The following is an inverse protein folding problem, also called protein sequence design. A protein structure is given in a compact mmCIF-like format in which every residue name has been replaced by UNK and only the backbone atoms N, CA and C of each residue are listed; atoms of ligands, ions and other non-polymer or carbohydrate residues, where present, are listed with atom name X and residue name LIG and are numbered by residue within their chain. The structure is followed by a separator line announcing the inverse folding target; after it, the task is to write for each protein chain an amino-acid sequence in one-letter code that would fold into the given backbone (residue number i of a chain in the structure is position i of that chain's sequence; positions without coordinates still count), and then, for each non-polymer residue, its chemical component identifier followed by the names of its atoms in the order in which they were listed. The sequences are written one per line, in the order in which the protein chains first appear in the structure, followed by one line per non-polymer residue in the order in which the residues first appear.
data_IF_720138001113
#
_entry.id   IF_720138001113
#
_cell.length_a   1.000
_cell.length_b   1.000
_cell.length_c   1.000
_cell.angle_alpha   90.00
_cell.angle_beta   90.00
_cell.angle_gamma   90.00
#
_symmetry.space_group_name_H-M   'P 1'
#
loop_
_entity.id
_entity.type
_entity.pdbx_description
1 polymer ?
#
# COMPACT_ATOMS: atom_id res chain seq x y z
N UNK A 1 70.58 12.02 36.74
CA UNK A 1 69.07 12.07 36.33
C UNK A 1 68.65 11.38 35.07
N UNK A 2 68.70 9.92 35.61
CA UNK A 2 67.11 9.25 36.13
C UNK A 2 66.25 9.84 35.14
N UNK A 3 65.10 9.06 35.43
CA UNK A 3 65.43 7.46 34.23
C UNK A 3 64.04 6.91 33.38
N UNK A 4 64.40 5.93 33.07
CA UNK A 4 63.15 4.99 32.35
C UNK A 4 62.09 5.33 32.51
N UNK A 5 60.74 4.75 31.18
CA UNK A 5 60.62 3.76 30.55
C UNK A 5 59.59 3.66 29.92
N UNK A 6 58.88 3.43 28.34
CA UNK A 6 58.70 2.77 27.46
C UNK A 6 57.15 2.46 27.46
N UNK A 7 57.08 1.95 26.39
CA UNK A 7 56.28 1.25 25.34
C UNK A 7 54.72 2.12 25.04
N UNK A 8 54.84 2.41 23.65
CA UNK A 8 53.52 2.24 22.98
C UNK A 8 53.12 0.94 22.95
N UNK A 9 51.76 0.05 22.83
CA UNK A 9 51.03 0.59 21.88
C UNK A 9 49.45 0.16 21.99
N UNK A 10 48.29 0.55 21.11
CA UNK A 10 46.67 0.45 21.14
C UNK A 10 46.30 1.70 21.65
N UNK A 11 45.28 1.94 20.91
CA UNK A 11 44.34 1.81 20.31
C UNK A 11 43.77 2.49 18.47
N UNK A 12 43.63 1.97 17.84
CA UNK A 12 43.17 1.82 16.57
C UNK A 12 42.60 3.25 16.07
N UNK A 13 42.85 3.89 14.92
CA UNK A 13 42.19 4.52 13.73
C UNK A 13 40.66 4.57 13.95
N UNK A 14 39.87 5.91 14.09
CA UNK A 14 38.49 6.32 13.69
C UNK A 14 38.04 5.96 12.63
N UNK A 15 37.92 4.97 12.20
CA UNK A 15 37.38 4.55 10.79
C UNK A 15 35.97 5.11 11.22
N UNK A 16 34.99 5.67 9.80
CA UNK A 16 33.68 5.91 10.10
C UNK A 16 32.60 4.97 10.00
N UNK A 17 32.06 4.89 10.82
CA UNK A 17 30.61 3.64 10.75
C UNK A 17 29.62 4.33 10.69
N UNK A 18 29.21 5.23 9.76
CA UNK A 18 27.69 5.24 9.44
C UNK A 18 26.69 3.86 9.13
N UNK A 19 26.40 3.14 10.65
CA UNK A 19 25.77 1.97 10.47
C UNK A 19 24.20 2.48 10.26
N UNK A 20 23.74 2.23 9.45
CA UNK A 20 22.27 2.53 9.02
C UNK A 20 21.95 1.09 9.59
N UNK A 21 20.68 1.61 11.14
CA UNK A 21 19.62 0.32 11.46
C UNK A 21 19.18 0.08 10.71
N UNK A 22 18.75 -1.07 10.61
CA UNK A 22 18.00 -2.25 9.86
C UNK A 22 16.45 -1.76 10.02
N UNK A 23 15.72 -2.16 9.10
CA UNK A 23 13.90 -1.68 8.92
C UNK A 23 13.68 -2.32 10.42
N UNK A 24 13.04 -1.71 11.21
CA UNK A 24 11.74 -1.61 12.06
C UNK A 24 10.65 -2.09 12.12
N UNK A 25 10.60 -3.68 11.44
CA UNK A 25 9.43 -4.14 10.94
C UNK A 25 8.22 -3.69 12.46
N UNK A 26 7.26 -2.77 11.55
CA UNK A 26 6.35 -1.88 12.20
C UNK A 26 5.25 -3.22 12.63
N UNK A 27 4.90 -3.67 14.12
CA UNK A 27 4.02 -4.32 14.62
C UNK A 27 2.88 -3.22 15.11
N UNK A 28 2.00 -3.24 14.63
CA UNK A 28 0.59 -2.56 14.61
C UNK A 28 0.52 -3.14 15.99
N UNK A 29 0.12 -2.68 17.22
CA UNK A 29 -0.11 -2.75 18.66
C UNK A 29 -1.63 -2.16 19.47
N UNK A 30 -2.43 -3.25 18.92
CA UNK A 30 -4.08 -2.67 20.01
C UNK A 30 -3.18 -2.70 21.79
N UNK A 31 -2.31 -2.62 22.07
CA UNK A 31 -1.91 -2.15 23.54
C UNK A 31 -1.23 -0.83 24.19
N UNK A 32 -1.82 -0.33 25.36
CA UNK A 32 -1.10 1.06 25.92
C UNK A 32 -0.08 1.22 25.54
N UNK A 33 1.23 0.40 25.21
CA UNK A 33 2.60 0.59 25.05
C UNK A 33 2.66 1.30 23.49
N UNK A 34 1.49 1.00 22.66
CA UNK A 34 1.68 1.96 21.18
C UNK A 34 1.02 3.40 21.28
N UNK A 35 0.54 3.63 22.51
CA UNK A 35 0.15 4.93 22.47
C UNK A 35 0.85 6.08 23.09
N UNK A 36 1.89 5.47 24.48
CA UNK A 36 2.75 5.88 24.48
C UNK A 36 3.87 6.15 23.52
N UNK A 37 3.88 5.25 22.72
CA UNK A 37 5.03 5.46 21.55
C UNK A 37 4.56 6.61 21.12
N UNK A 38 3.26 6.72 20.56
CA UNK A 38 2.87 7.88 19.67
C UNK A 38 3.11 9.30 20.52
N UNK A 39 2.68 9.18 21.62
CA UNK A 39 2.49 10.16 22.70
C UNK A 39 4.23 10.86 22.91
N UNK A 40 4.66 9.71 22.87
CA UNK A 40 6.51 9.90 23.16
C UNK A 40 7.18 10.58 21.98
N UNK A 41 6.37 9.85 20.65
CA UNK A 41 6.58 10.18 19.26
C UNK A 41 6.65 11.95 19.37
N UNK A 42 5.37 12.35 19.48
CA UNK A 42 4.45 13.73 19.73
C UNK A 42 5.51 14.44 20.31
N UNK A 43 5.99 14.19 21.76
CA UNK A 43 6.76 14.94 22.68
C UNK A 43 8.09 15.12 22.32
N UNK A 44 8.56 14.18 21.13
CA UNK A 44 9.98 14.27 20.12
C UNK A 44 10.27 15.20 19.39
N UNK A 45 8.73 15.24 18.86
CA UNK A 45 8.59 16.30 17.25
C UNK A 45 8.00 17.72 17.75
N UNK A 46 7.37 17.74 18.84
CA UNK A 46 7.05 19.32 19.00
C UNK A 46 7.76 19.54 20.72
N UNK A 47 8.18 20.80 20.26
CA UNK A 47 9.10 21.31 21.47
C UNK A 47 8.00 22.23 22.69
N UNK A 48 6.69 21.26 22.50
CA UNK A 48 5.85 22.47 23.66
C UNK A 48 5.24 20.90 24.11
N UNK A 49 5.35 20.84 25.22
CA UNK A 49 4.50 19.66 25.73
C UNK A 49 5.17 18.35 26.25
N UNK A 50 5.10 17.92 27.53
CA UNK A 50 5.60 16.70 28.11
C UNK A 50 4.51 15.95 28.36
N UNK A 51 4.59 14.30 28.21
CA UNK A 51 3.67 13.41 28.80
C UNK A 51 3.59 13.68 29.89
N UNK A 52 3.61 14.45 30.74
CA UNK A 52 3.52 14.73 32.21
C UNK A 52 2.58 15.99 32.64
N UNK A 53 2.03 16.55 31.05
CA UNK A 53 1.25 18.03 31.68
C UNK A 53 -0.03 16.95 31.04
N UNK A 54 -0.37 15.96 30.80
CA UNK A 54 -1.88 15.51 30.55
C UNK A 54 -2.25 14.91 31.73
N UNK A 55 -2.99 15.16 33.03
CA UNK A 55 -3.47 14.40 34.07
C UNK A 55 -4.37 13.25 34.08
N UNK A 56 -3.22 12.52 34.27
CA UNK A 56 -3.28 10.93 34.46
C UNK A 56 -4.83 10.41 34.48
N UNK A 57 -6.47 11.28 34.70
CA UNK A 57 -7.43 10.77 34.89
C UNK A 57 -7.93 11.35 32.85
N UNK A 58 -7.08 12.21 32.63
CA UNK A 58 -7.51 12.40 30.90
C UNK A 58 -6.91 11.13 30.27
N UNK A 59 -5.58 11.14 29.89
CA UNK A 59 -5.06 10.02 30.01
C UNK A 59 -5.78 8.33 30.07
N UNK A 60 -6.18 8.28 31.30
CA UNK A 60 -6.59 6.98 31.56
C UNK A 60 -8.23 7.26 30.96
N UNK A 61 -8.82 8.04 30.88
CA UNK A 61 -10.20 8.07 30.40
C UNK A 61 -10.29 8.14 28.57
N UNK A 62 -9.59 8.59 28.10
CA UNK A 62 -9.15 8.76 26.66
C UNK A 62 -8.20 6.70 26.31
N UNK A 63 -7.64 6.81 27.08
CA UNK A 63 -7.03 4.95 26.76
C UNK A 63 -8.66 3.91 27.10
N UNK A 64 -8.73 4.24 27.87
CA UNK A 64 -10.83 3.67 28.56
C UNK A 64 -11.31 3.57 27.48
N UNK A 65 -11.57 4.86 26.33
CA UNK A 65 -12.36 5.00 25.55
C UNK A 65 -11.98 4.32 24.28
N UNK A 66 -10.60 4.54 23.82
CA UNK A 66 -10.15 3.43 22.95
C UNK A 66 -10.26 2.15 23.41
N UNK A 67 -10.05 1.48 24.49
CA UNK A 67 -10.10 0.12 24.35
C UNK A 67 -11.50 0.04 24.43
N UNK A 68 -12.68 0.59 24.82
CA UNK A 68 -14.19 0.27 24.50
C UNK A 68 -14.94 0.53 23.88
N UNK A 69 -14.17 0.84 22.61
CA UNK A 69 -14.56 1.47 21.13
C UNK A 69 -15.39 2.41 21.53
N UNK A 70 -15.31 3.34 22.18
CA UNK A 70 -16.37 4.34 22.77
C UNK A 70 -15.78 5.25 21.38
N UNK A 71 -15.91 5.88 20.27
CA UNK A 71 -15.93 6.53 19.57
C UNK A 71 -16.51 7.87 19.38
N UNK A 72 -17.18 8.62 20.36
CA UNK A 72 -17.74 9.71 20.31
C UNK A 72 -16.82 10.69 20.38
N UNK A 73 -17.14 11.77 19.61
CA UNK A 73 -16.15 12.91 19.09
C UNK A 73 -16.63 13.89 19.58
N UNK A 74 -16.45 15.37 20.04
CA UNK A 74 -17.12 16.98 19.49
C UNK A 74 -17.60 16.64 18.73
N UNK A 75 -18.97 17.47 18.55
CA UNK A 75 -19.34 17.36 17.15
C UNK A 75 -18.87 18.37 16.18
N UNK A 76 -18.74 17.88 15.22
CA UNK A 76 -17.69 18.33 14.19
C UNK A 76 -18.13 18.06 12.59
N UNK A 77 -18.26 19.63 12.13
CA UNK A 77 -18.69 19.73 10.96
C UNK A 77 -18.12 19.51 9.77
N UNK A 78 -18.36 18.96 8.84
CA UNK A 78 -17.66 18.61 7.80
C UNK A 78 -18.74 18.46 6.49
N UNK A 79 -18.63 19.27 5.15
CA UNK A 79 -18.90 19.58 4.15
C UNK A 79 -20.79 18.73 4.63
N UNK A 80 -21.14 20.20 5.34
CA UNK A 80 -22.37 20.50 5.79
C UNK A 80 -23.20 19.57 6.49
N UNK A 81 -22.41 18.47 7.11
CA UNK A 81 -23.00 17.39 8.16
C UNK A 81 -22.27 17.42 9.69
N UNK A 82 -22.80 17.74 10.05
CA UNK A 82 -22.40 17.44 11.81
C UNK A 82 -21.60 15.98 12.32
N UNK A 83 -20.61 15.74 12.47
CA UNK A 83 -20.03 14.08 12.86
C UNK A 83 -20.14 14.28 14.34
N UNK A 84 -20.96 13.04 15.35
CA UNK A 84 -19.78 13.09 16.35
C UNK A 84 -19.77 12.01 16.76
N UNK A 85 -19.50 11.15 15.63
CA UNK A 85 -18.73 9.66 15.71
C UNK A 85 -17.40 9.45 14.56
N UNK A 86 -16.14 9.02 14.85
CA UNK A 86 -14.84 9.23 14.23
C UNK A 86 -15.18 8.21 13.09
N UNK A 87 -15.29 7.11 12.95
CA UNK A 87 -15.66 6.04 12.05
C UNK A 87 -16.34 6.87 10.96
N UNK A 88 -17.43 7.52 10.97
CA UNK A 88 -18.44 8.11 10.27
C UNK A 88 -17.62 9.88 9.86
N UNK A 89 -16.53 10.44 10.67
CA UNK A 89 -15.86 11.58 10.25
C UNK A 89 -14.87 11.24 9.56
N UNK A 90 -13.50 10.10 9.45
CA UNK A 90 -13.02 9.36 8.98
C UNK A 90 -13.15 9.28 7.62
N UNK A 91 -14.37 8.31 7.62
CA UNK A 91 -15.27 7.81 6.41
C UNK A 91 -15.22 8.99 5.73
N UNK A 92 -16.04 10.47 6.04
CA UNK A 92 -16.14 11.05 5.00
C UNK A 92 -14.90 11.85 4.13
N UNK A 93 -14.17 12.09 5.36
CA UNK A 93 -12.50 12.58 5.25
C UNK A 93 -12.08 11.59 3.93
N UNK A 94 -12.04 10.86 4.25
CA UNK A 94 -11.21 9.61 2.79
C UNK A 94 -12.32 9.55 1.62
N UNK A 95 -13.34 9.53 1.88
CA UNK A 95 -14.48 10.02 0.59
C UNK A 95 -14.51 11.21 0.05
N UNK A 96 -13.80 12.55 0.63
CA UNK A 96 -13.93 13.84 0.26
C UNK A 96 -12.02 14.31 0.52
N UNK A 97 -11.40 13.40 -0.36
CA UNK A 97 -10.08 13.44 -0.16
C UNK A 97 -9.27 14.81 -0.52
N UNK A 98 -9.94 15.62 -1.01
CA UNK A 98 -9.40 16.80 -1.04
C UNK A 98 -9.50 17.73 -0.49
N UNK A 99 -10.76 17.87 0.69
CA UNK A 99 -11.60 18.44 1.44
C UNK A 99 -10.90 18.31 2.65
N UNK A 100 -11.08 16.87 3.11
CA UNK A 100 -10.24 15.94 3.90
C UNK A 100 -8.54 16.42 3.96
N UNK A 101 -7.76 16.47 3.16
CA UNK A 101 -6.49 17.37 3.07
C UNK A 101 -6.46 18.92 3.32
N UNK A 102 -7.40 19.10 3.58
CA UNK A 102 -7.36 20.97 3.58
C UNK A 102 -7.59 20.94 4.40
N UNK A 103 -8.65 20.18 5.72
CA UNK A 103 -9.30 20.48 6.95
C UNK A 103 -7.92 19.76 7.67
N UNK A 104 -7.62 18.84 7.42
CA UNK A 104 -5.61 18.57 7.35
C UNK A 104 -4.86 19.48 7.86
N UNK A 105 -4.24 19.83 6.53
CA UNK A 105 -2.98 20.78 6.66
C UNK A 105 -3.27 22.25 6.97
N UNK A 106 -4.48 22.46 6.75
CA UNK A 106 -4.86 24.23 7.38
C UNK A 106 -4.71 23.80 9.10
N UNK A 107 -4.63 23.11 9.58
CA UNK A 107 -4.82 23.01 11.48
C UNK A 107 -5.99 23.03 11.72
N UNK A 108 -7.14 22.52 10.91
CA UNK A 108 -8.24 22.61 11.38
C UNK A 108 -8.58 21.32 12.01
N UNK A 109 -8.48 20.04 11.57
CA UNK A 109 -8.63 19.15 12.64
C UNK A 109 -7.48 18.94 13.79
N UNK A 110 -6.33 19.65 14.48
CA UNK A 110 -5.59 19.52 15.00
C UNK A 110 -6.19 20.58 15.90
N UNK A 111 -6.78 21.81 15.41
CA UNK A 111 -7.50 22.76 16.43
C UNK A 111 -8.47 22.06 17.07
N UNK A 112 -9.72 21.40 16.27
CA UNK A 112 -10.97 21.12 16.67
C UNK A 112 -10.51 19.65 17.55
N UNK A 113 -9.61 19.03 17.64
CA UNK A 113 -9.55 18.20 18.25
C UNK A 113 -8.39 17.92 19.37
N UNK A 114 -7.57 19.07 19.64
CA UNK A 114 -6.88 19.43 20.83
C UNK A 114 -7.22 18.96 21.98
N UNK A 115 -8.38 19.47 22.54
CA UNK A 115 -8.95 19.21 23.90
C UNK A 115 -10.04 18.43 23.91
N UNK A 116 -10.43 17.27 23.45
CA UNK A 116 -11.47 16.83 22.81
C UNK A 116 -11.20 15.11 22.36
N UNK A 117 -9.99 14.76 21.45
CA UNK A 117 -9.43 13.88 21.07
C UNK A 117 -8.05 13.52 20.90
N UNK A 118 -6.95 14.16 21.95
CA UNK A 118 -5.81 14.88 21.84
C UNK A 118 -5.14 13.11 20.78
N UNK A 119 -5.64 11.97 20.82
CA UNK A 119 -4.85 10.94 19.96
C UNK A 119 -5.10 11.75 18.56
N UNK A 120 -6.60 12.01 18.19
CA UNK A 120 -6.78 12.54 16.53
C UNK A 120 -6.14 13.84 16.27
N UNK A 121 -5.89 14.89 17.45
CA UNK A 121 -5.22 16.02 17.15
C UNK A 121 -3.88 15.91 17.15
N UNK A 122 -3.48 14.92 17.63
CA UNK A 122 -1.84 15.07 17.64
C UNK A 122 -1.45 14.09 16.45
N UNK A 123 -2.08 13.19 16.37
CA UNK A 123 -1.99 12.35 15.16
C UNK A 123 -1.80 13.56 13.42
N UNK A 124 -3.04 14.39 13.80
CA UNK A 124 -3.11 15.56 12.44
C UNK A 124 -2.07 16.22 12.81
N UNK A 125 -1.81 17.01 13.40
CA UNK A 125 -0.30 17.99 14.23
C UNK A 125 1.15 16.76 13.23
N UNK A 126 1.32 15.52 13.54
CA UNK A 126 2.53 14.90 13.06
C UNK A 126 2.15 14.81 11.54
N UNK A 127 1.42 14.48 11.04
CA UNK A 127 0.88 14.30 9.63
C UNK A 127 1.33 15.89 9.24
N UNK A 128 0.68 16.71 9.88
CA UNK A 128 1.14 18.31 9.23
C UNK A 128 2.57 18.23 8.70
N UNK A 129 3.76 18.41 10.26
CA UNK A 129 4.85 18.39 10.25
C UNK A 129 5.68 16.98 9.74
N UNK A 130 5.15 15.91 9.16
CA UNK A 130 5.83 14.58 8.12
C UNK A 130 5.41 15.51 6.37
N UNK A 131 4.36 15.86 6.78
CA UNK A 131 4.57 17.18 5.07
C UNK A 131 5.00 17.71 4.54
N UNK A 132 5.91 18.41 5.70
CA UNK A 132 6.96 19.48 5.33
C UNK A 132 8.29 19.00 4.78
N UNK A 133 8.53 17.44 5.46
CA UNK A 133 9.66 16.93 5.08
C UNK A 133 9.78 15.29 3.98
N UNK A 134 8.73 15.03 3.45
CA UNK A 134 8.27 14.30 2.07
C UNK A 134 7.89 14.78 0.87
N UNK A 135 6.97 16.25 1.69
CA UNK A 135 6.53 16.79 0.08
C UNK A 135 5.08 15.96 -0.63
N UNK A 136 4.90 14.42 0.31
CA UNK A 136 3.85 13.83 -0.54
C UNK A 136 2.46 14.05 0.87
N UNK A 137 1.42 15.25 0.37
CA UNK A 137 0.54 15.41 0.67
C UNK A 137 -0.52 14.25 0.86
N UNK A 138 -1.08 13.47 -0.43
CA UNK A 138 -1.46 12.52 -0.75
C UNK A 138 -0.73 11.33 0.48
N UNK A 139 0.22 10.74 0.50
CA UNK A 139 0.44 9.70 1.10
C UNK A 139 0.20 10.02 3.12
N UNK A 140 0.82 11.10 3.31
CA UNK A 140 0.80 11.19 4.79
C UNK A 140 -0.52 11.93 4.91
N UNK A 141 -1.77 12.00 4.49
CA UNK A 141 -3.59 11.98 4.61
C UNK A 141 -3.64 10.67 4.82
N UNK A 142 -3.78 9.90 3.84
CA UNK A 142 -4.26 8.39 3.74
C UNK A 142 -3.16 7.74 4.96
N UNK A 143 -2.00 8.02 5.47
CA UNK A 143 -1.80 7.65 6.62
C UNK A 143 -2.22 8.08 7.99
N UNK A 144 -2.95 9.09 8.00
CA UNK A 144 -3.76 10.26 8.99
C UNK A 144 -4.74 9.07 9.29
N UNK A 145 -5.34 9.12 7.92
CA UNK A 145 -6.88 8.51 7.93
C UNK A 145 -6.98 6.95 8.64
N UNK A 146 -6.03 5.94 8.19
CA UNK A 146 -5.58 4.67 9.02
C UNK A 146 -5.15 4.83 10.32
N UNK A 147 -4.34 5.79 10.69
CA UNK A 147 -4.20 5.77 11.85
C UNK A 147 -5.17 6.32 12.76
N UNK A 148 -5.96 7.13 12.27
CA UNK A 148 -6.81 8.27 12.95
C UNK A 148 -7.65 7.04 13.33
N UNK A 149 -8.02 6.20 12.49
CA UNK A 149 -9.39 4.93 12.84
C UNK A 149 -8.60 3.28 12.11
N UNK A 150 -7.93 2.97 12.94
CA UNK A 150 -7.19 1.70 12.18
C UNK A 150 -8.22 0.60 11.91
N UNK A 151 -9.73 0.85 12.59
CA UNK A 151 -10.65 -0.32 12.12
C UNK A 151 -11.40 -0.15 10.82
N UNK A 152 -10.93 1.26 9.85
CA UNK A 152 -10.97 1.36 9.03
C UNK A 152 -11.62 0.59 7.99
N UNK A 153 -12.47 -0.02 7.32
CA UNK A 153 -12.38 -1.04 6.44
C UNK A 153 -12.32 -0.63 4.58
N UNK A 154 -11.88 -1.13 3.77
CA UNK A 154 -11.54 -0.55 2.48
C UNK A 154 -10.34 -0.24 2.41
N UNK A 155 -10.21 -0.10 1.37
CA UNK A 155 -9.11 0.70 0.55
C UNK A 155 -9.32 1.88 0.02
N UNK A 156 -9.22 3.01 0.44
CA UNK A 156 -9.26 3.92 0.55
C UNK A 156 -8.44 5.23 -0.23
N UNK A 157 -8.28 5.59 -1.62
CA UNK A 157 -7.30 6.46 -1.97
C UNK A 157 -7.52 7.34 -3.14
N UNK A 158 -7.07 9.05 -3.27
CA UNK A 158 -7.26 9.95 -3.58
C UNK A 158 -9.45 9.97 -4.10
N UNK A 159 -9.77 9.67 -3.39
CA UNK A 159 -11.35 9.83 -3.21
C UNK A 159 -11.84 8.70 -3.83
N UNK A 160 -11.39 7.34 -4.46
CA UNK A 160 -11.46 6.32 -5.04
C UNK A 160 -11.72 5.49 -3.58
N UNK A 161 -12.86 4.22 -3.90
CA UNK A 161 -13.29 3.70 -2.47
C UNK A 161 -13.78 2.33 -2.41
N UNK A 162 -12.50 1.57 -2.41
CA UNK A 162 -13.64 -0.55 -2.68
C UNK A 162 -13.45 -0.79 -0.99
N UNK A 163 -14.44 -1.67 -1.22
CA UNK A 163 -14.36 -2.04 0.00
C UNK A 163 -13.51 -3.44 0.36
N UNK A 164 -12.74 -3.75 -0.36
CA UNK A 164 -11.37 -4.59 -0.01
C UNK A 164 -10.57 -4.56 -1.22
N UNK A 165 -9.09 -5.00 -0.69
CA UNK A 165 -8.09 -5.34 -2.14
C UNK A 165 -8.85 -5.68 -3.15
N UNK A 166 -9.47 -7.03 -2.98
CA UNK A 166 -9.87 -7.74 -3.57
C UNK A 166 -11.04 -7.26 -5.09
N UNK A 167 -12.16 -6.25 -4.37
CA UNK A 167 -12.76 -5.20 -5.07
C UNK A 167 -11.81 -4.40 -6.10
N UNK A 168 -10.27 -3.91 -5.42
CA UNK A 168 -9.73 -3.16 -6.39
C UNK A 168 -8.84 -4.07 -7.31
N UNK A 169 -8.76 -5.29 -7.12
CA UNK A 169 -8.07 -6.16 -8.04
C UNK A 169 -9.29 -6.37 -9.09
N UNK A 170 -10.58 -6.61 -8.92
CA UNK A 170 -11.69 -7.02 -10.42
C UNK A 170 -12.22 -6.09 -10.91
N UNK A 171 -11.81 -4.49 -10.65
CA UNK A 171 -12.10 -3.43 -11.41
C UNK A 171 -10.70 -3.16 -11.94
N UNK A 172 -9.64 -3.54 -11.62
CA UNK A 172 -8.22 -3.55 -12.35
C UNK A 172 -8.53 -4.31 -13.64
N UNK A 173 -8.78 -5.93 -13.35
CA UNK A 173 -9.38 -6.74 -14.24
C UNK A 173 -10.06 -6.09 -15.63
N UNK A 174 -11.00 -6.05 -14.95
CA UNK A 174 -12.35 -5.78 -16.22
C UNK A 174 -11.88 -4.18 -16.74
N UNK A 175 -11.24 -3.19 -16.05
CA UNK A 175 -10.34 -2.05 -16.81
C UNK A 175 -9.18 -2.43 -17.58
N UNK A 176 -8.46 -3.20 -17.06
CA UNK A 176 -7.25 -4.12 -18.33
C UNK A 176 -7.78 -4.40 -19.60
N UNK A 177 -9.22 -5.44 -19.24
CA UNK A 177 -9.53 -6.24 -20.35
C UNK A 177 -10.36 -5.45 -21.31
N UNK A 178 -10.69 -4.41 -21.04
CA UNK A 178 -11.20 -3.29 -21.56
C UNK A 178 -10.47 -2.44 -22.31
N UNK A 179 -9.00 -2.33 -22.45
CA UNK A 179 -8.21 -1.12 -22.56
C UNK A 179 -8.42 -0.25 -22.19
N UNK A 180 -9.26 -0.02 -21.22
CA UNK A 180 -9.25 1.55 -20.44
C UNK A 180 -8.04 2.12 -19.62
N UNK A 181 -7.24 2.72 -20.44
CA UNK A 181 -6.83 3.76 -20.17
C UNK A 181 -6.75 4.55 -18.53
N UNK A 182 -7.82 4.93 -18.85
CA UNK A 182 -8.09 6.24 -17.85
C UNK A 182 -7.86 6.26 -16.07
N UNK A 183 -7.76 4.61 -15.75
CA UNK A 183 -7.50 4.34 -14.40
C UNK A 183 -5.69 4.07 -13.89
N UNK A 184 -4.65 3.87 -15.16
CA UNK A 184 -3.79 3.74 -15.15
C UNK A 184 -2.49 4.66 -14.22
N UNK A 185 -2.93 6.28 -14.37
CA UNK A 185 -2.53 7.40 -13.24
C UNK A 185 -2.85 6.89 -12.01
N UNK A 186 -4.28 6.58 -11.82
CA UNK A 186 -4.57 6.47 -10.54
C UNK A 186 -3.70 4.57 -9.89
N UNK A 187 -3.69 3.63 -10.69
CA UNK A 187 -2.97 2.72 -10.09
C UNK A 187 -1.30 2.89 -9.92
N UNK A 188 -0.93 3.78 -10.72
CA UNK A 188 0.32 4.04 -10.86
C UNK A 188 0.90 5.01 -9.68
N UNK A 189 -0.37 5.76 -9.43
CA UNK A 189 0.06 6.27 -7.54
C UNK A 189 -0.32 5.52 -6.73
N UNK A 190 -1.22 4.35 -6.84
CA UNK A 190 -1.22 3.29 -5.62
C UNK A 190 0.51 2.63 -5.71
N UNK A 191 1.19 2.25 -6.74
CA UNK A 191 2.01 1.68 -6.69
C UNK A 191 3.14 2.18 -6.12
N UNK A 192 3.41 3.57 -6.71
CA UNK A 192 4.84 4.62 -6.27
C UNK A 192 4.75 5.17 -4.75
N UNK A 193 3.46 5.24 -4.58
CA UNK A 193 3.17 5.62 -2.60
C UNK A 193 3.15 4.09 -1.92
N UNK A 194 3.63 2.90 -2.69
CA UNK A 194 3.61 1.32 -1.92
C UNK A 194 2.59 1.34 -1.05
N UNK A 195 1.37 1.71 -1.62
CA UNK A 195 0.32 1.43 -0.80
C UNK A 195 -0.37 0.21 -0.32
N UNK A 196 -0.29 -0.62 -0.89
CA UNK A 196 -0.64 -1.78 -0.76
C UNK A 196 -0.05 -2.99 0.28
N UNK A 197 1.57 -2.38 0.32
CA UNK A 197 2.32 -3.62 1.12
C UNK A 197 1.92 -2.75 2.33
N UNK A 198 1.83 -1.60 2.42
CA UNK A 198 1.67 -0.47 3.36
C UNK A 198 0.19 -1.16 4.13
N UNK A 199 -0.79 -0.54 3.85
CA UNK A 199 -2.42 -1.18 4.08
C UNK A 199 -2.07 -2.84 4.53
N UNK A 200 -1.62 -3.55 3.61
CA UNK A 200 -1.58 -4.93 4.10
C UNK A 200 -0.39 -5.01 5.59
N UNK A 201 0.24 -4.03 5.67
CA UNK A 201 1.31 -4.43 6.68
C UNK A 201 -0.17 -3.97 8.21
N UNK A 202 -0.31 -2.91 7.82
CA UNK A 202 -1.28 -2.67 9.02
C UNK A 202 -2.90 -3.57 9.58
N UNK A 203 -3.12 -3.69 8.14
CA UNK A 203 -4.35 -5.00 8.28
C UNK A 203 -4.44 -6.49 8.56
N UNK A 204 -3.37 -7.09 8.26
CA UNK A 204 -3.25 -8.03 7.89
C UNK A 204 -1.42 -8.69 8.21
N UNK A 205 -0.82 -8.16 9.14
CA UNK A 205 0.81 -8.60 9.34
C UNK A 205 0.88 -9.90 9.06
N UNK A 206 0.06 -10.69 9.50
CA UNK A 206 0.39 -12.31 9.58
C UNK A 206 0.64 -12.91 7.77
N UNK A 207 0.24 -12.01 6.83
CA UNK A 207 0.17 -12.60 5.78
C UNK A 207 1.54 -11.76 4.81
N UNK A 208 2.90 -12.18 5.57
CA UNK A 208 3.99 -11.78 5.06
C UNK A 208 4.15 -12.61 3.26
N UNK A 209 4.25 -13.30 3.24
CA UNK A 209 4.05 -13.98 1.86
C UNK A 209 3.25 -12.98 0.57
N UNK A 210 2.12 -12.32 0.72
CA UNK A 210 1.37 -11.88 0.20
C UNK A 210 1.90 -10.33 0.17
N UNK A 211 2.43 -9.48 1.46
CA UNK A 211 3.42 -8.31 1.84
C UNK A 211 4.13 -8.34 0.43
N UNK A 212 4.57 -9.39 0.87
CA UNK A 212 6.44 -9.25 0.00
C UNK A 212 6.20 -9.35 -1.63
N UNK A 213 5.05 -10.27 -2.12
CA UNK A 213 4.54 -10.16 -3.46
C UNK A 213 4.20 -8.13 -3.73
N UNK A 214 3.38 -8.03 -3.26
CA UNK A 214 2.76 -6.64 -3.83
C UNK A 214 4.03 -5.30 -3.86
N UNK A 215 5.10 -6.14 -2.25
CA UNK A 215 6.26 -5.08 -2.13
C UNK A 215 6.95 -5.25 -3.34
N UNK A 216 7.12 -6.01 -3.90
CA UNK A 216 8.12 -6.99 -4.97
C UNK A 216 7.45 -5.95 -6.61
N UNK A 217 5.85 -6.13 -6.54
CA UNK A 217 5.38 -5.45 -7.80
C UNK A 217 5.14 -3.73 -7.65
N UNK A 218 4.92 -3.40 -6.51
CA UNK A 218 5.48 -1.57 -5.97
C UNK A 218 7.15 -1.31 -6.40
N UNK A 219 7.88 -2.49 -5.51
CA UNK A 219 9.10 -1.84 -6.30
C UNK A 219 9.49 -2.15 -8.09
N UNK A 220 9.27 -2.89 -8.47
CA UNK A 220 9.80 -3.27 -9.69
C UNK A 220 8.81 -2.19 -10.55
N UNK A 221 7.49 -1.52 -10.46
CA UNK A 221 6.55 -0.39 -10.99
C UNK A 221 8.00 0.84 -11.20
N UNK A 222 8.65 1.23 -10.24
CA UNK A 222 9.19 2.12 -10.41
C UNK A 222 10.14 1.91 -11.63
N UNK A 223 10.62 0.81 -11.58
CA UNK A 223 12.15 0.61 -12.69
C UNK A 223 11.61 0.16 -14.23
N UNK A 224 10.19 -0.20 -14.55
CA UNK A 224 10.11 -0.23 -15.74
C UNK A 224 10.04 0.86 -17.02
N UNK A 225 10.32 0.26 -18.01
CA UNK A 225 10.74 0.62 -19.39
C UNK A 225 9.70 1.07 -20.47
N UNK A 226 8.94 -0.06 -20.50
CA UNK A 226 8.24 -0.16 -21.40
C UNK A 226 6.42 -0.86 -21.20
N UNK A 227 5.93 -0.38 -21.99
CA UNK A 227 3.91 -0.61 -22.22
C UNK A 227 4.08 -1.52 -21.72
N UNK A 228 4.38 -2.55 -22.20
CA UNK A 228 4.27 -4.00 -21.74
C UNK A 228 4.81 -4.43 -20.50
N UNK A 229 5.82 -4.20 -20.42
CA UNK A 229 6.31 -4.40 -18.81
C UNK A 229 5.29 -4.01 -18.02
N UNK A 230 4.88 -2.96 -18.15
CA UNK A 230 3.87 -1.72 -16.63
C UNK A 230 2.41 -2.78 -17.05
N UNK A 231 2.13 -2.53 -18.01
CA UNK A 231 0.59 -3.92 -18.29
C UNK A 231 0.79 -4.80 -17.73
N UNK A 232 1.55 -5.84 -17.80
CA UNK A 232 1.97 -7.34 -16.90
C UNK A 232 2.06 -7.33 -15.74
N UNK A 233 2.43 -6.08 -15.23
CA UNK A 233 2.29 -6.29 -13.88
C UNK A 233 1.25 -5.46 -13.46
N UNK A 234 0.46 -4.65 -14.12
CA UNK A 234 -0.98 -4.30 -13.70
C UNK A 234 -2.20 -5.58 -13.43
N UNK A 235 -1.32 -6.36 -14.60
CA UNK A 235 -2.15 -7.91 -14.66
C UNK A 235 -1.53 -8.34 -13.33
N UNK A 236 -0.48 -8.99 -12.72
CA UNK A 236 -0.05 -9.71 -11.75
C UNK A 236 -0.52 -8.93 -10.50
N UNK A 237 -0.87 -7.46 -10.53
CA UNK A 237 -1.46 -6.81 -9.26
C UNK A 237 -2.68 -7.17 -9.35
N UNK A 238 -3.64 -7.13 -10.01
CA UNK A 238 -5.08 -7.01 -10.52
C UNK A 238 -5.49 -9.25 -10.09
N UNK A 239 -4.43 -9.96 -10.66
CA UNK A 239 -4.96 -10.97 -10.30
C UNK A 239 -4.72 -11.28 -8.71
N UNK A 240 -3.40 -11.24 -8.62
CA UNK A 240 -2.80 -11.17 -6.91
C UNK A 240 -3.98 -10.61 -6.20
N UNK A 241 -4.64 -9.54 -6.32
CA UNK A 241 -5.45 -8.87 -5.61
C UNK A 241 -6.81 -9.36 -5.42
N UNK A 242 -7.21 -9.53 -6.57
CA UNK A 242 -8.63 -10.07 -6.88
C UNK A 242 -9.21 -11.60 -6.40
N UNK A 243 -7.60 -12.39 -6.63
CA UNK A 243 -7.61 -14.36 -6.20
C UNK A 243 -8.24 -14.59 -7.45
N UNK A 244 -8.43 -13.75 -8.69
CA UNK A 244 -8.77 -14.28 -9.82
C UNK A 244 -7.81 -15.34 -10.80
N UNK A 245 -8.15 -16.38 -11.05
CA UNK A 245 -7.37 -17.31 -11.92
C UNK A 245 -7.51 -17.96 -13.41
N UNK A 246 -8.68 -17.04 -13.70
CA UNK A 246 -9.01 -17.02 -14.83
C UNK A 246 -8.61 -15.83 -16.06
N UNK A 247 -8.09 -16.38 -17.10
CA UNK A 247 -8.07 -15.73 -18.28
C UNK A 247 -9.54 -15.63 -19.02
N UNK A 248 -9.33 -14.57 -19.63
CA UNK A 248 -10.74 -13.79 -20.17
C UNK A 248 -10.10 -13.37 -21.25
N UNK A 249 -9.74 -13.72 -22.64
CA UNK A 249 -9.51 -13.64 -23.93
C UNK A 249 -10.87 -14.00 -24.90
N UNK A 250 -11.36 -13.12 -25.86
CA UNK A 250 -11.50 -13.44 -27.18
C UNK A 250 -13.35 -13.99 -26.61
N UNK A 251 -13.74 -13.55 -25.58
CA UNK A 251 -14.85 -13.64 -24.92
C UNK A 251 -15.13 -15.52 -24.60
N UNK A 252 -13.50 -15.80 -24.34
CA UNK A 252 -13.83 -17.47 -23.52
C UNK A 252 -12.71 -17.19 -22.18
N UNK A 253 -13.28 -17.95 -21.78
CA UNK A 253 -12.98 -17.74 -20.10
C UNK A 253 -11.81 -19.61 -19.77
N UNK A 254 -10.34 -19.30 -20.26
CA UNK A 254 -9.58 -20.14 -19.12
C UNK A 254 -9.18 -20.68 -17.67
N UNK A 255 -9.86 -21.42 -17.15
CA UNK A 255 -8.80 -21.85 -15.86
C UNK A 255 -7.79 -22.48 -15.73
N UNK A 256 -7.37 -23.28 -16.88
CA UNK A 256 -6.16 -24.36 -16.97
C UNK A 256 -5.87 -24.17 -18.25
N UNK A 257 -4.06 -24.11 -18.06
CA UNK A 257 -4.05 -24.24 -19.31
C UNK A 257 -4.22 -25.23 -19.95
N UNK A 258 -4.93 -26.49 -19.69
CA UNK A 258 -5.08 -27.38 -20.06
C UNK A 258 -6.66 -27.44 -21.15
N UNK A 259 -7.13 -26.27 -20.72
CA UNK A 259 -8.57 -25.87 -21.35
C UNK A 259 -7.95 -24.90 -22.47
N UNK A 260 -6.74 -24.13 -22.50
CA UNK A 260 -6.32 -23.59 -22.97
C UNK A 260 -5.91 -24.18 -24.79
N UNK A 261 -5.17 -25.45 -24.14
CA UNK A 261 -4.56 -26.08 -25.14
C UNK A 261 -5.55 -27.42 -25.94
N UNK A 262 -6.50 -27.68 -25.19
CA UNK A 262 -7.79 -28.56 -25.91
C UNK A 262 -8.52 -27.34 -27.01
N UNK A 263 -8.53 -26.26 -26.32
CA UNK A 263 -8.88 -25.06 -27.34
C UNK A 263 -8.60 -25.10 -28.62
N UNK A 264 -6.84 -24.92 -28.23
CA UNK A 264 -6.15 -24.46 -29.57
C UNK A 264 -5.70 -25.29 -30.40
N UNK A 265 -5.76 -27.34 -29.90
CA UNK A 265 -6.08 -27.94 -30.70
C UNK A 265 -7.07 -28.27 -31.51
N UNK A 266 -8.26 -27.97 -31.00
CA UNK A 266 -9.83 -27.87 -31.92
C UNK A 266 -9.60 -26.90 -32.70
N UNK A 267 -9.32 -25.86 -32.75
CA UNK A 267 -9.27 -24.87 -33.53
C UNK A 267 -8.04 -24.94 -34.98
N UNK A 268 -7.08 -25.81 -34.76
CA UNK A 268 -6.77 -26.07 -35.38
C UNK A 268 -6.91 -27.04 -36.16
N UNK A 269 -7.60 -28.19 -35.58
CA UNK A 269 -8.24 -29.13 -36.38
C UNK A 269 -9.60 -28.83 -37.22
N UNK A 270 -9.84 -27.43 -37.03
CA UNK A 270 -10.87 -26.94 -38.02
C UNK A 270 -10.93 -25.81 -38.94
N UNK A 271 -10.15 -24.78 -38.45
CA UNK A 271 -9.56 -23.37 -39.28
C UNK A 271 -8.53 -23.38 -38.64
N UNK A 272 -7.36 -23.20 -39.69
CA UNK A 272 -6.12 -22.73 -39.47
C UNK A 272 -5.53 -21.01 -39.24
N UNK A 273 -6.67 -20.53 -40.49
CA UNK A 273 -5.98 -19.08 -40.14
C UNK A 273 -7.01 -18.63 -38.22
N UNK A 274 -7.91 -19.51 -37.91
CA UNK A 274 -8.67 -18.72 -36.54
C UNK A 274 -7.64 -19.68 -35.75
N UNK A 275 -6.57 -20.35 -35.87
CA UNK A 275 -5.76 -20.99 -34.86
C UNK A 275 -5.01 -19.96 -35.15
N UNK A 276 -4.31 -19.60 -36.02
CA UNK A 276 -2.97 -18.62 -36.56
C UNK A 276 -3.38 -17.30 -35.73
N UNK A 277 -4.15 -16.65 -35.42
CA UNK A 277 -5.65 -15.39 -35.03
C UNK A 277 -5.19 -15.56 -33.69
N UNK A 278 -5.08 -16.62 -33.08
CA UNK A 278 -5.51 -17.16 -31.90
C UNK A 278 -3.79 -17.07 -30.99
N UNK A 279 -2.70 -18.04 -31.80
CA UNK A 279 -1.56 -18.26 -31.40
C UNK A 279 -0.88 -16.58 -31.31
N UNK A 280 -1.29 -15.83 -32.15
CA UNK A 280 -0.69 -14.48 -32.43
C UNK A 280 -0.86 -13.65 -31.37
N UNK A 281 -2.10 -13.63 -30.97
CA UNK A 281 -2.75 -12.83 -29.86
C UNK A 281 -2.38 -13.50 -28.20
N UNK A 282 -1.84 -14.88 -28.05
CA UNK A 282 -0.78 -15.32 -26.81
C UNK A 282 0.26 -14.64 -26.93
N UNK A 283 0.90 -14.71 -28.12
CA UNK A 283 2.22 -14.25 -28.44
C UNK A 283 2.52 -13.74 -29.76
N UNK A 284 3.19 -12.57 -29.95
CA UNK A 284 3.58 -11.88 -31.11
C UNK A 284 4.89 -12.68 -31.71
N UNK A 285 5.00 -12.17 -32.99
CA UNK A 285 5.91 -12.24 -34.20
C UNK A 285 7.00 -12.37 -33.71
N UNK A 286 7.89 -11.54 -32.78
CA UNK A 286 8.62 -11.65 -31.72
C UNK A 286 8.77 -12.68 -31.09
N UNK A 287 7.81 -13.58 -30.46
CA UNK A 287 7.47 -14.35 -29.12
C UNK A 287 7.83 -13.43 -27.86
N UNK A 288 6.98 -12.47 -28.08
CA UNK A 288 6.43 -11.42 -26.90
C UNK A 288 5.13 -12.29 -26.59
N UNK A 289 4.75 -12.55 -25.23
CA UNK A 289 3.81 -12.75 -24.73
C UNK A 289 2.63 -12.08 -24.51
N UNK A 290 1.58 -11.95 -25.04
CA UNK A 290 0.38 -10.79 -23.90
C UNK A 290 0.76 -10.89 -23.55
N UNK A 291 0.17 -9.49 -22.13
CA UNK A 291 0.50 -9.02 -20.97
C UNK A 291 -0.13 -9.62 -20.20
N UNK A 292 -1.55 -10.23 -20.34
CA UNK A 292 -2.64 -11.07 -19.39
C UNK A 292 -2.52 -12.43 -19.40
N UNK A 293 -1.90 -12.86 -20.47
CA UNK A 293 -0.92 -14.31 -20.53
C UNK A 293 0.04 -14.44 -20.10
N UNK A 294 1.21 -13.46 -19.60
CA UNK A 294 2.44 -13.69 -19.29
C UNK A 294 1.79 -13.89 -17.60
N UNK A 295 0.89 -12.43 -17.05
CA UNK A 295 0.45 -12.38 -15.98
C UNK A 295 -0.04 -13.47 -15.25
N UNK A 296 -1.43 -14.24 -15.89
CA UNK A 296 -1.91 -15.21 -15.74
C UNK A 296 -1.70 -16.70 -15.64
N UNK A 297 -0.24 -17.14 -15.94
CA UNK A 297 0.76 -18.20 -16.27
C UNK A 297 1.50 -18.31 -14.77
N UNK A 298 1.57 -16.90 -14.73
CA UNK A 298 2.29 -16.89 -13.12
C UNK A 298 1.34 -17.46 -12.28
N UNK A 299 0.23 -16.74 -11.93
CA UNK A 299 -1.05 -17.41 -11.78
C UNK A 299 -1.51 -18.26 -11.19
N UNK A 300 -1.20 -19.46 -12.24
CA UNK A 300 -1.85 -20.34 -12.10
C UNK A 300 -0.78 -21.66 -12.27
N UNK A 301 0.68 -21.10 -11.80
CA UNK A 301 2.07 -21.99 -11.19
C UNK A 301 2.79 -22.43 -12.15
N UNK A 302 2.85 -21.11 -13.26
CA UNK A 302 3.51 -22.00 -14.73
C UNK A 302 4.99 -20.95 -14.62
N UNK A 303 5.36 -20.69 -13.32
CA UNK A 303 6.70 -19.23 -13.55
C UNK A 303 7.49 -19.80 -14.18
N UNK A 304 8.09 -21.53 -13.52
CA UNK A 304 9.26 -21.74 -14.28
C UNK A 304 9.36 -22.17 -15.43
N UNK A 305 8.01 -22.72 -16.10
CA UNK A 305 7.98 -23.02 -17.70
C UNK A 305 8.22 -21.43 -17.99
N UNK A 306 7.53 -20.09 -17.67
CA UNK A 306 7.49 -19.10 -18.38
C UNK A 306 9.14 -18.27 -18.13
N UNK A 307 9.67 -18.89 -17.29
CA UNK A 307 11.10 -18.15 -17.21
C UNK A 307 11.89 -19.19 -17.68
N UNK A 308 11.88 -20.40 -18.40
CA UNK A 308 12.46 -21.11 -19.52
C UNK A 308 12.13 -20.86 -20.83
N UNK A 309 10.99 -20.67 -21.24
CA UNK A 309 10.69 -20.02 -22.37
C UNK A 309 11.09 -18.62 -22.87
N UNK A 310 10.82 -17.67 -21.50
CA UNK A 310 11.86 -16.40 -21.67
C UNK A 310 13.38 -16.74 -22.18
N UNK A 311 13.75 -17.35 -21.74
CA UNK A 311 15.67 -17.84 -21.74
C UNK A 311 15.40 -18.91 -23.39
N UNK A 312 14.49 -19.04 -23.65
CA UNK A 312 14.54 -20.19 -24.91
C UNK A 312 14.92 -18.63 -26.31
N UNK A 313 14.24 -17.65 -26.32
CA UNK A 313 13.68 -16.51 -26.70
C UNK A 313 15.16 -16.02 -27.31
N UNK A 314 15.98 -15.44 -26.24
CA UNK A 314 16.91 -14.68 -25.67
C UNK A 314 18.41 -15.75 -26.19
N UNK A 315 18.34 -17.12 -26.82
CA UNK A 315 19.56 -17.80 -27.33
C UNK A 315 19.20 -18.10 -28.96
#
# INVERSE_FOLDING_TARGET
MCDNAGADPSVSAASHDCGCAPDEVYVAPQNKETLRIVYAEINRSCSRGSISDVPDEEFSRMVNALENKEYRIHPYKFIGRTYTHLPSLVTALAVNWEYGKMHLYNSVLADAFENSCLAIGANATICEVEKQHTGNEDRSFWNFIYKAYPELEGFHWRGRNYASLSELGFDMLDKLRCDDVSSYPYWASILRNRLLSDYLSKKKPEDSDLIAAVSEFENVHEKRRSTHETLTNYYKVAYLLSGNRQLMMWGKVFERTSELAEYAEALCGSSYDEFEEFCKALIDDDGVMCPQFEAWLTVVGKKDELVAWQQSIES
#
